data_IF_783437498390
#
_entry.id   IF_783437498390
#
_cell.length_a   1.000
_cell.length_b   1.000
_cell.length_c   1.000
_cell.angle_alpha   90.00
_cell.angle_beta   90.00
_cell.angle_gamma   90.00
#
_symmetry.space_group_name_H-M   'P 1'
#
loop_
_entity.id
_entity.type
_entity.pdbx_description
1 polymer ?
#
# COMPACT_ATOMS: atom_id res chain seq x y z
N UNK A 1 -6.83 -13.39 2.67
CA UNK A 1 -6.33 -12.77 2.08
C UNK A 1 -6.12 -11.08 1.96
N UNK A 2 -4.95 -10.60 1.90
CA UNK A 2 -4.36 -9.29 2.39
C UNK A 2 -3.81 -8.85 1.34
N UNK A 3 -3.30 -7.41 1.39
CA UNK A 3 -3.26 -6.62 0.17
C UNK A 3 -2.93 -4.94 0.73
N UNK A 4 -2.06 -4.12 -0.70
CA UNK A 4 -1.93 -2.97 -0.53
C UNK A 4 -2.00 -2.46 -1.75
N UNK A 5 -2.27 -0.92 -2.09
CA UNK A 5 -2.68 0.23 -2.89
C UNK A 5 -0.57 0.40 -3.38
N UNK A 6 -0.45 0.19 -4.70
CA UNK A 6 1.11 0.84 -4.52
C UNK A 6 1.90 1.68 -3.88
N UNK A 7 0.45 2.87 -3.90
CA UNK A 7 1.12 4.50 -3.71
C UNK A 7 0.40 4.86 -2.01
N UNK A 8 0.20 3.54 -1.17
CA UNK A 8 -0.18 3.95 -0.37
C UNK A 8 -0.28 4.88 0.85
N UNK A 9 1.13 5.47 0.95
CA UNK A 9 1.64 6.63 1.72
C UNK A 9 0.85 8.17 1.11
N UNK A 10 0.71 8.58 0.08
CA UNK A 10 0.28 9.49 -0.56
C UNK A 10 -0.38 10.10 -0.23
N UNK A 11 -1.73 9.52 -0.29
CA UNK A 11 -3.48 10.48 0.70
C UNK A 11 -2.86 10.16 2.03
N UNK A 12 -2.74 8.79 2.41
CA UNK A 12 -2.59 8.62 3.82
C UNK A 12 -1.93 9.79 4.56
N UNK A 13 -0.75 10.39 3.40
CA UNK A 13 -0.06 11.17 4.46
C UNK A 13 -0.76 12.48 4.51
N UNK A 14 -1.41 13.15 3.16
CA UNK A 14 -2.04 14.10 3.19
C UNK A 14 -3.19 14.38 3.98
N UNK A 15 -3.85 13.36 4.12
CA UNK A 15 -4.92 13.15 5.05
C UNK A 15 -4.58 13.26 6.71
N UNK A 16 -3.78 12.25 7.40
CA UNK A 16 -3.11 12.15 8.69
C UNK A 16 -2.15 13.15 9.11
N UNK A 17 -1.17 13.21 8.18
CA UNK A 17 0.37 13.84 8.70
C UNK A 17 0.20 15.15 8.29
N UNK A 18 -0.90 15.66 6.91
CA UNK A 18 -0.63 16.66 6.86
C UNK A 18 -0.43 17.19 5.41
N UNK A 19 -0.44 18.70 4.78
CA UNK A 19 -0.27 18.68 3.45
C UNK A 19 1.65 18.87 3.33
N UNK A 20 2.23 18.19 2.61
CA UNK A 20 3.51 18.19 2.55
C UNK A 20 4.03 19.10 1.47
N UNK A 21 3.84 20.65 1.81
CA UNK A 21 4.43 21.44 1.17
C UNK A 21 5.39 21.74 1.65
N UNK A 22 6.64 22.50 0.81
CA UNK A 22 8.19 22.62 1.25
C UNK A 22 8.72 21.38 1.76
N UNK A 23 8.74 20.06 1.55
CA UNK A 23 9.55 19.30 2.19
C UNK A 23 10.98 19.68 1.76
N UNK A 24 11.68 19.30 3.28
CA UNK A 24 13.31 19.22 3.07
C UNK A 24 13.64 18.17 3.64
N UNK A 25 15.39 17.62 3.40
CA UNK A 25 15.89 16.72 3.65
C UNK A 25 15.62 16.53 5.78
N UNK A 26 15.76 17.86 6.42
CA UNK A 26 15.77 17.80 7.51
C UNK A 26 14.00 17.72 8.03
N UNK A 27 12.88 18.05 7.29
CA UNK A 27 12.09 17.60 7.71
C UNK A 27 11.29 16.64 7.35
N UNK A 28 12.11 15.20 6.46
CA UNK A 28 11.50 13.98 5.93
C UNK A 28 12.53 13.24 7.36
N UNK A 29 13.82 13.91 7.87
CA UNK A 29 14.64 12.99 9.02
C UNK A 29 13.87 13.37 9.91
N UNK A 30 13.26 14.60 10.18
CA UNK A 30 12.33 14.74 12.06
C UNK A 30 10.70 13.79 11.81
N UNK A 31 10.47 13.17 10.53
CA UNK A 31 9.34 12.84 10.55
C UNK A 31 9.64 11.29 11.01
N UNK A 32 11.04 11.01 9.96
CA UNK A 32 11.01 9.66 10.50
C UNK A 32 11.71 9.44 11.93
N UNK A 33 12.24 10.24 12.41
CA UNK A 33 12.22 10.31 13.79
C UNK A 33 11.22 10.26 14.66
N UNK A 34 10.41 10.80 14.08
CA UNK A 34 9.09 10.67 14.96
C UNK A 34 7.93 9.68 14.76
N UNK A 35 7.94 9.06 13.32
CA UNK A 35 7.52 7.46 13.37
C UNK A 35 7.92 6.69 14.24
N UNK A 36 9.36 6.30 14.59
CA UNK A 36 9.70 5.56 15.37
C UNK A 36 9.15 5.35 16.13
N UNK A 37 8.48 6.66 17.06
CA UNK A 37 7.49 5.90 18.53
C UNK A 37 6.27 5.74 17.85
N UNK A 38 5.70 5.73 16.59
CA UNK A 38 4.28 5.46 17.00
C UNK A 38 4.31 4.12 15.85
N UNK A 39 5.39 3.83 15.27
CA UNK A 39 4.70 2.84 14.15
C UNK A 39 5.86 1.97 13.94
N UNK A 40 7.21 2.14 14.12
CA UNK A 40 8.37 1.61 13.57
C UNK A 40 9.84 1.71 14.94
N UNK A 41 9.32 1.29 15.68
CA UNK A 41 10.37 1.24 17.09
C UNK A 41 12.12 0.68 16.63
N UNK A 42 12.85 1.58 17.45
CA UNK A 42 14.43 1.42 16.96
C UNK A 42 14.47 1.13 15.98
N UNK A 43 13.88 2.45 14.80
CA UNK A 43 14.57 2.80 13.20
C UNK A 43 15.61 3.30 13.20
N UNK A 44 17.08 3.42 12.69
CA UNK A 44 17.98 3.69 12.40
C UNK A 44 17.71 5.15 11.83
N UNK A 45 17.53 6.43 11.47
CA UNK A 45 16.91 7.48 11.30
C UNK A 45 17.68 7.60 9.72
N UNK A 46 19.29 7.59 10.05
CA UNK A 46 20.22 8.01 8.96
C UNK A 46 20.19 7.03 8.02
N UNK A 47 20.09 5.69 8.43
CA UNK A 47 20.04 4.24 7.74
C UNK A 47 18.70 4.61 6.74
N UNK A 48 17.50 5.01 7.47
CA UNK A 48 16.19 4.96 6.57
C UNK A 48 16.48 6.41 5.58
N UNK A 49 16.74 7.31 6.18
CA UNK A 49 17.15 8.06 5.18
C UNK A 49 18.01 7.73 4.03
N UNK A 50 19.07 7.48 4.04
CA UNK A 50 19.68 7.14 3.08
C UNK A 50 19.48 6.13 2.37
N UNK A 51 18.22 5.25 3.01
CA UNK A 51 17.57 4.36 1.91
C UNK A 51 16.86 4.74 0.93
N UNK A 52 15.59 5.67 1.45
CA UNK A 52 14.60 6.39 0.96
C UNK A 52 15.11 7.94 0.25
N UNK A 53 16.35 8.45 0.18
CA UNK A 53 16.97 9.39 -0.17
C UNK A 53 17.72 8.84 -1.43
N UNK A 54 18.14 7.43 -1.37
CA UNK A 54 19.41 7.11 -2.46
C UNK A 54 19.48 7.75 -4.20
N UNK A 55 19.68 8.33 -4.66
CA UNK A 55 19.71 9.25 -5.96
C UNK A 55 18.19 9.70 -5.85
N UNK A 56 17.85 10.07 -5.19
CA UNK A 56 16.89 11.40 -5.21
C UNK A 56 17.38 12.65 -5.03
N UNK A 57 17.10 13.26 -6.31
CA UNK A 57 17.37 14.70 -6.33
C UNK A 57 16.86 15.30 -4.73
N UNK A 58 17.37 16.01 -4.07
CA UNK A 58 17.48 16.33 -2.74
C UNK A 58 16.89 18.13 -3.15
N UNK A 59 17.08 18.93 -3.91
CA UNK A 59 16.87 19.87 -4.77
C UNK A 59 15.28 19.90 -5.60
N UNK A 60 14.84 19.28 -5.66
CA UNK A 60 13.68 18.82 -6.48
C UNK A 60 12.10 18.54 -5.51
N UNK A 61 11.41 19.29 -4.93
CA UNK A 61 10.36 18.95 -4.37
C UNK A 61 9.22 17.87 -4.19
N UNK A 62 9.09 17.64 -5.40
CA UNK A 62 8.31 16.88 -6.11
C UNK A 62 9.00 15.17 -6.00
N UNK A 63 10.21 15.20 -6.27
CA UNK A 63 11.31 14.06 -5.81
C UNK A 63 11.32 13.60 -4.64
N UNK A 64 11.63 15.04 -3.58
CA UNK A 64 11.23 14.42 -1.83
C UNK A 64 10.18 14.35 -1.32
N UNK A 65 9.03 14.87 -2.29
CA UNK A 65 7.67 14.60 -1.82
C UNK A 65 7.60 12.72 -1.90
N UNK A 66 7.53 12.46 -3.38
CA UNK A 66 7.88 10.89 -3.30
C UNK A 66 8.54 10.01 -2.99
N UNK A 67 9.50 10.54 -2.63
CA UNK A 67 10.29 9.84 -1.42
C UNK A 67 9.90 9.65 0.17
N UNK A 68 9.25 10.83 0.48
CA UNK A 68 8.59 10.98 1.14
C UNK A 68 7.16 9.69 1.66
N UNK A 69 6.70 9.84 0.15
CA UNK A 69 5.15 9.19 0.45
C UNK A 69 5.35 7.77 0.27
N UNK A 70 6.61 7.19 -0.13
CA UNK A 70 7.15 5.64 0.00
C UNK A 70 7.51 5.44 1.15
N UNK A 71 8.40 6.29 1.73
CA UNK A 71 8.64 6.20 3.54
C UNK A 71 7.48 5.73 3.72
N UNK A 72 6.57 6.84 3.93
CA UNK A 72 5.45 6.53 4.81
C UNK A 72 4.33 5.44 4.73
N UNK A 73 4.19 4.56 3.37
CA UNK A 73 3.62 4.15 2.80
C UNK A 73 4.55 2.90 3.40
N UNK A 74 5.30 2.50 3.30
CA UNK A 74 6.09 1.52 3.46
C UNK A 74 6.13 1.32 5.20
N UNK A 75 6.75 2.53 5.95
CA UNK A 75 6.38 2.55 7.52
C UNK A 75 4.83 2.11 8.20
N UNK A 76 3.96 2.83 7.61
CA UNK A 76 2.33 3.12 7.93
C UNK A 76 1.46 1.39 7.44
N UNK A 77 1.77 1.38 6.41
CA UNK A 77 1.27 0.54 5.65
C UNK A 77 1.65 -0.92 4.68
N UNK A 78 2.44 -0.87 4.17
CA UNK A 78 2.93 -1.72 3.09
C UNK A 78 4.17 -3.27 4.19
N UNK A 79 4.91 -2.61 4.93
CA UNK A 79 5.18 -3.42 5.39
C UNK A 79 5.19 -4.08 6.50
N UNK A 80 4.05 -2.92 7.55
CA UNK A 80 3.40 -3.83 8.40
C UNK A 80 2.62 -4.82 7.95
N UNK A 81 1.48 -4.52 7.05
CA UNK A 81 0.72 -5.66 6.28
C UNK A 81 1.20 -6.59 5.55
N UNK A 82 2.62 -6.93 4.73
CA UNK A 82 3.28 -7.79 4.42
C UNK A 82 3.70 -8.46 5.35
N UNK A 83 4.20 -7.71 6.51
CA UNK A 83 5.03 -8.94 7.89
C UNK A 83 4.14 -9.85 8.93
N UNK A 84 2.79 -9.03 9.10
CA UNK A 84 1.93 -9.56 9.50
C UNK A 84 1.03 -10.46 8.92
N UNK A 85 1.59 -10.67 7.16
CA UNK A 85 0.56 -11.79 6.52
C UNK A 85 1.42 -12.99 6.60
N UNK A 86 2.87 -12.80 6.89
CA UNK A 86 3.71 -14.19 6.55
C UNK A 86 4.26 -14.64 7.49
N UNK A 87 3.84 -13.70 9.03
CA UNK A 87 3.10 -14.26 10.35
C UNK A 87 2.39 -15.05 10.41
N UNK A 88 1.21 -14.54 9.85
CA UNK A 88 0.20 -15.14 9.67
C UNK A 88 -0.07 -16.49 9.42
N UNK A 89 0.50 -16.16 7.55
CA UNK A 89 0.90 -17.77 7.29
C UNK A 89 1.40 -18.61 7.48
N UNK A 90 2.55 -18.50 8.34
CA UNK A 90 3.03 -19.29 9.19
C UNK A 90 2.22 -20.03 10.65
N UNK A 91 1.17 -19.23 10.87
CA UNK A 91 0.62 -19.54 11.86
C UNK A 91 -0.50 -20.50 11.60
N UNK A 92 -1.05 -20.21 10.47
CA UNK A 92 -2.35 -20.96 9.99
C UNK A 92 -1.69 -22.21 9.07
N UNK A 93 -0.62 -22.15 8.41
CA UNK A 93 -0.29 -23.17 7.68
C UNK A 93 -0.03 -25.04 8.45
N UNK A 94 -0.09 -24.47 9.61
CA UNK A 94 -0.17 -25.55 10.55
C UNK A 94 -2.17 -26.76 10.76
N UNK A 95 -2.34 -25.71 9.91
CA UNK A 95 -4.29 -26.03 9.55
C UNK A 95 -4.58 -26.10 8.22
N UNK A 96 -3.57 -26.58 6.82
CA UNK A 96 -3.25 -26.59 5.58
C UNK A 96 -4.09 -24.99 4.96
N UNK A 97 -4.17 -23.96 5.98
CA UNK A 97 -4.44 -22.43 5.35
C UNK A 97 -3.18 -21.72 4.85
N UNK A 98 -4.23 -21.28 4.13
CA UNK A 98 -3.11 -20.46 3.12
C UNK A 98 -3.15 -18.64 3.29
N UNK A 99 -2.42 -17.85 3.29
CA UNK A 99 -2.62 -16.75 3.13
C UNK A 99 -2.36 -16.20 1.59
N UNK A 100 -2.58 -15.17 0.77
CA UNK A 100 -2.78 -14.61 -0.27
C UNK A 100 -2.59 -12.42 -0.12
N UNK A 101 -1.43 -12.45 -0.89
CA UNK A 101 -1.04 -11.42 -0.88
C UNK A 101 -1.20 -10.73 -2.36
N UNK A 102 -1.83 -9.28 -2.27
CA UNK A 102 -1.64 -8.22 -3.68
C UNK A 102 -1.67 -7.18 -3.63
N UNK A 103 -0.97 -6.71 -4.59
CA UNK A 103 -0.74 -4.99 -4.52
C UNK A 103 -1.95 -4.61 -5.83
N UNK A 104 -2.15 -3.63 -5.55
CA UNK A 104 -2.87 -2.84 -6.57
C UNK A 104 -2.28 -1.80 -7.39
N UNK A 105 -1.92 -2.03 -8.83
CA UNK A 105 -1.26 -1.59 -9.39
C UNK A 105 -1.98 -0.97 -10.66
N UNK A 106 -3.45 -0.97 -11.05
CA UNK A 106 -4.16 -0.39 -11.84
C UNK A 106 -4.76 0.35 -11.04
N UNK A 107 -5.54 1.77 -11.52
CA UNK A 107 -6.16 3.09 -11.10
C UNK A 107 -7.22 3.56 -12.27
N UNK A 108 -8.17 3.69 -12.30
CA UNK A 108 -8.74 4.79 -13.18
C UNK A 108 -8.93 6.43 -12.54
N UNK A 109 -8.28 7.37 -13.10
CA UNK A 109 -8.39 8.71 -12.67
C UNK A 109 -9.96 9.33 -11.76
N UNK A 110 -11.05 8.91 -12.18
CA UNK A 110 -12.29 9.54 -11.88
C UNK A 110 -12.61 9.28 -10.27
N UNK A 111 -11.95 7.98 -10.00
CA UNK A 111 -11.54 7.50 -8.40
C UNK A 111 -11.02 8.58 -7.84
N UNK A 112 -9.70 8.71 -8.21
CA UNK A 112 -9.19 10.57 -7.66
C UNK A 112 -9.74 11.41 -7.57
N UNK A 113 -11.27 11.99 -8.40
CA UNK A 113 -12.21 13.17 -7.90
C UNK A 113 -13.30 12.31 -6.91
N UNK A 114 -13.17 11.17 -6.61
CA UNK A 114 -13.88 10.93 -5.36
C UNK A 114 -13.64 10.86 -4.28
N UNK A 115 -12.41 10.57 -3.44
CA UNK A 115 -11.10 10.34 -2.68
C UNK A 115 -10.48 11.76 -2.81
N UNK A 116 -10.29 12.24 -3.16
CA UNK A 116 -9.49 13.72 -3.54
C UNK A 116 -7.97 13.09 -3.25
N UNK A 117 -7.48 11.87 -4.15
CA UNK A 117 -5.91 11.51 -4.78
C UNK A 117 -5.66 12.01 -5.71
N UNK A 118 -5.16 12.99 -6.06
CA UNK A 118 -4.93 13.47 -7.35
C UNK A 118 -3.57 12.15 -8.15
N UNK A 119 -3.78 11.49 -8.96
CA UNK A 119 -2.86 10.38 -9.98
C UNK A 119 -1.62 10.96 -10.30
N UNK A 120 -1.99 12.14 -10.91
CA UNK A 120 -0.49 12.75 -11.31
C UNK A 120 0.50 13.11 -10.37
N UNK A 121 -0.08 13.12 -8.95
CA UNK A 121 0.63 14.11 -7.89
C UNK A 121 0.95 13.07 -6.75
N UNK A 122 -0.01 11.80 -6.66
CA UNK A 122 -0.05 11.07 -5.57
C UNK A 122 -0.36 9.43 -6.09
N UNK A 123 -0.40 9.10 -7.27
CA UNK A 123 -0.36 7.97 -7.46
C UNK A 123 -1.47 7.27 -7.34
N UNK A 124 -1.69 5.60 -7.05
CA UNK A 124 -2.40 4.89 -6.75
C UNK A 124 -2.48 4.86 -5.15
N UNK A 125 -3.30 5.85 -4.92
CA UNK A 125 -3.14 6.01 -3.17
C UNK A 125 -4.41 4.84 -2.50
N UNK A 126 -4.04 4.84 -0.89
CA UNK A 126 -4.87 4.29 -0.34
C UNK A 126 -6.26 4.00 -0.38
N UNK A 127 -6.64 2.95 -0.41
CA UNK A 127 -8.48 2.85 -0.75
C UNK A 127 -8.99 2.45 -2.47
N UNK A 128 -8.04 2.72 -2.75
CA UNK A 128 -8.35 2.96 -4.75
C UNK A 128 -9.27 1.34 -4.87
N UNK A 129 -8.57 0.19 -4.51
CA UNK A 129 -9.00 -1.26 -5.11
C UNK A 129 -10.62 -1.10 -4.04
N UNK A 130 -10.80 -0.55 -3.22
CA UNK A 130 -12.18 -0.82 -2.75
C UNK A 130 -13.46 -0.49 -3.62
N UNK A 131 -12.74 0.07 -4.79
CA UNK A 131 -13.70 0.80 -5.37
C UNK A 131 -14.40 -0.72 -6.64
N UNK A 132 -13.11 -0.98 -6.91
CA UNK A 132 -12.77 -2.46 -7.69
C UNK A 132 -13.70 -3.48 -7.08
N UNK A 133 -13.17 -3.99 -5.65
CA UNK A 133 -14.08 -4.78 -4.67
C UNK A 133 -15.48 -4.87 -5.03
N UNK A 134 -15.82 -3.65 -4.81
CA UNK A 134 -17.34 -3.60 -4.69
C UNK A 134 -18.33 -3.47 -6.07
N UNK A 135 -17.62 -3.06 -7.07
CA UNK A 135 -18.02 -3.13 -8.58
C UNK A 135 -18.61 -1.85 -8.87
N UNK A 136 -17.75 -0.78 -8.53
CA UNK A 136 -17.86 0.86 -8.74
C UNK A 136 -18.18 0.86 -9.81
N UNK A 137 -17.50 0.30 -10.84
CA UNK A 137 -17.62 0.73 -12.05
C UNK A 137 -18.56 0.43 -12.35
N UNK A 138 -19.45 -0.86 -12.23
CA UNK A 138 -20.80 -1.22 -12.81
C UNK A 138 -21.97 -0.50 -12.36
N UNK A 139 -21.67 0.78 -11.02
CA UNK A 139 -22.62 1.21 -10.48
C UNK A 139 -22.66 2.86 -11.18
N UNK A 140 -21.41 3.21 -12.03
CA UNK A 140 -21.28 4.83 -12.47
C UNK A 140 -20.53 4.45 -13.71
N UNK A 141 -21.53 3.66 -14.58
CA UNK A 141 -20.43 3.26 -16.41
C UNK A 141 -20.17 4.11 -16.54
N UNK A 142 -21.13 5.44 -16.75
CA UNK A 142 -20.55 6.55 -17.56
C UNK A 142 -19.46 7.21 -17.10
N UNK A 143 -18.51 6.94 -16.01
CA UNK A 143 -17.04 7.40 -15.61
C UNK A 143 -15.80 6.35 -15.74
N UNK A 144 -16.57 5.26 -16.76
CA UNK A 144 -15.28 4.43 -16.60
C UNK A 144 -14.79 3.79 -17.89
N UNK A 145 -14.28 3.18 -18.45
CA UNK A 145 -13.83 2.12 -19.55
C UNK A 145 -14.08 0.90 -19.45
N UNK A 146 -14.34 0.37 -20.59
CA UNK A 146 -14.42 -1.31 -21.29
C UNK A 146 -13.01 -2.11 -19.93
N UNK A 147 -12.31 -1.43 -20.28
CA UNK A 147 -10.49 -2.06 -19.44
C UNK A 147 -11.42 -2.07 -17.58
N UNK A 148 -11.89 -1.00 -17.02
CA UNK A 148 -12.52 -0.96 -15.72
C UNK A 148 -13.63 -2.17 -15.86
N UNK A 149 -14.19 -2.06 -15.75
CA UNK A 149 -15.45 -2.89 -16.42
C UNK A 149 -14.74 -4.59 -16.02
N UNK A 150 -13.78 -4.83 -16.75
CA UNK A 150 -13.32 -6.10 -16.93
C UNK A 150 -12.12 -6.50 -15.60
N UNK A 151 -11.35 -4.88 -15.53
CA UNK A 151 -10.78 -5.08 -14.27
C UNK A 151 -10.99 -5.33 -12.96
N UNK A 152 -12.67 -4.55 -12.94
CA UNK A 152 -13.23 -4.90 -11.63
C UNK A 152 -14.25 -6.05 -11.39
N UNK A 153 -14.40 -6.74 -12.31
CA UNK A 153 -15.00 -8.17 -12.15
C UNK A 153 -13.79 -9.08 -12.08
N UNK A 154 -12.71 -9.02 -12.42
CA UNK A 154 -11.72 -9.47 -12.23
C UNK A 154 -11.49 -9.82 -10.86
N UNK A 155 -11.10 -8.66 -10.48
CA UNK A 155 -11.04 -8.43 -8.60
C UNK A 155 -12.22 -8.79 -7.87
N UNK A 156 -13.85 -8.76 -8.15
CA UNK A 156 -14.65 -8.93 -7.70
C UNK A 156 -14.43 -10.97 -7.77
N UNK A 157 -13.66 -11.43 -8.85
CA UNK A 157 -13.76 -12.44 -8.75
C UNK A 157 -12.72 -13.18 -7.63
N UNK A 158 -11.50 -12.89 -8.05
CA UNK A 158 -10.67 -13.14 -6.68
C UNK A 158 -11.09 -12.70 -5.19
N UNK A 159 -11.99 -12.05 -5.03
CA UNK A 159 -12.56 -12.07 -3.68
C UNK A 159 -13.80 -13.11 -3.55
N UNK A 160 -14.48 -12.89 -4.73
CA UNK A 160 -15.16 -14.38 -4.16
C UNK A 160 -14.74 -15.65 -4.25
N UNK A 161 -14.16 -15.85 -5.36
CA UNK A 161 -13.24 -17.59 -5.25
C UNK A 161 -12.60 -17.31 -3.63
N UNK A 162 -11.97 -16.59 -3.31
CA UNK A 162 -11.39 -16.63 -1.88
C UNK A 162 -12.22 -16.79 -1.22
N UNK A 163 -13.15 -16.05 -0.54
CA UNK A 163 -14.66 -16.41 0.11
C UNK A 163 -15.31 -17.68 -0.05
N UNK A 164 -15.60 -18.26 -1.20
CA UNK A 164 -15.65 -19.92 -1.63
C UNK A 164 -15.21 -20.80 -1.10
N UNK A 165 -13.73 -21.02 -1.59
CA UNK A 165 -12.97 -22.10 -1.70
C UNK A 165 -11.30 -21.71 -1.05
N UNK A 166 -11.05 -20.60 -0.46
CA UNK A 166 -10.10 -20.61 0.29
C UNK A 166 -8.72 -19.88 -0.57
N UNK A 167 -9.27 -20.20 -2.16
CA UNK A 167 -7.84 -19.47 -2.98
C UNK A 167 -8.69 -18.38 -4.36
N UNK A 168 -7.71 -17.28 -4.25
CA UNK A 168 -8.83 -16.26 -5.17
C UNK A 168 -8.66 -16.59 -6.66
N UNK A 169 -7.30 -17.23 -7.33
CA UNK A 169 -7.39 -17.60 -8.24
C UNK A 169 -5.92 -19.20 -8.81
N UNK A 170 -6.63 -19.78 -9.40
CA UNK A 170 -5.30 -21.08 -9.70
C UNK A 170 -4.64 -20.71 -9.72
N UNK A 171 -3.66 -19.64 -10.26
CA UNK A 171 -2.13 -19.14 -10.51
C UNK A 171 -1.70 -18.08 -9.72
N UNK A 172 -3.02 -17.80 -8.45
CA UNK A 172 -2.18 -17.23 -7.33
C UNK A 172 -1.61 -17.97 -6.34
N UNK A 173 0.05 -17.04 -6.32
CA UNK A 173 0.70 -18.11 -5.06
C UNK A 173 0.24 -17.59 -3.88
N UNK A 174 0.35 -18.54 -2.87
CA UNK A 174 0.57 -18.28 -1.37
C UNK A 174 1.43 -17.27 -1.04
N UNK A 175 1.38 -16.67 -0.11
CA UNK A 175 2.15 -15.98 0.39
C UNK A 175 3.34 -16.65 1.56
N UNK A 176 4.79 -16.38 1.07
CA UNK A 176 5.72 -17.28 1.46
C UNK A 176 5.61 -16.57 3.55
N UNK A 177 5.92 -17.99 4.37
CA UNK A 177 5.72 -17.33 5.30
C UNK A 177 7.03 -16.92 5.86
N UNK A 178 7.39 -15.80 6.72
CA UNK A 178 9.38 -15.60 6.96
C UNK A 178 9.61 -16.66 8.11
N UNK A 179 10.72 -16.84 7.90
CA UNK A 179 11.68 -17.56 9.16
C UNK A 179 12.14 -16.97 10.13
N UNK A 180 12.43 -15.22 9.90
CA UNK A 180 12.30 -14.51 10.89
C UNK A 180 11.27 -14.34 12.28
N UNK A 181 11.75 -14.90 13.34
CA UNK A 181 10.92 -15.14 14.90
C UNK A 181 11.39 -13.40 15.39
N UNK A 182 10.63 -12.34 15.60
CA UNK A 182 11.12 -11.14 16.17
C UNK A 182 11.14 -11.90 17.70
N UNK A 183 12.25 -11.27 17.95
CA UNK A 183 12.95 -12.21 19.94
C UNK A 183 11.74 -10.48 20.20
N UNK A 184 11.05 -11.37 21.05
CA UNK A 184 9.73 -10.34 21.61
C UNK A 184 10.52 -10.05 23.11
N UNK A 185 11.56 -8.71 22.83
CA UNK A 185 11.83 -8.31 24.16
C UNK A 185 10.55 -7.01 24.57
#
# INVERSE_FOLDING_TARGET
MIGVTRDEGSLLTELFIGHIYNITVDRFKQWVKKSEKLFARGIDVDKVTDFYLKGVNTTDETALQWAFYHCAGDVVMNCPTYLFGQQFARNVAKNDRNVYFYELTYANPVMSMVIGCDQETMGICHGMDIFYVFGVPYLMPDFFTADDFVFSRYVMKLWTNFAKYGKPDNNWLKLESSEYEPSIG
#
